data_IF_031510752015
#
_entry.id   IF_031510752015
#
_cell.length_a   1.000
_cell.length_b   1.000
_cell.length_c   1.000
_cell.angle_alpha   90.00
_cell.angle_beta   90.00
_cell.angle_gamma   90.00
#
_symmetry.space_group_name_H-M   'P 1'
#
loop_
_entity.id
_entity.type
_entity.pdbx_description
1 polymer ?
#
# COMPACT_ATOMS: atom_id res chain seq x y z
N UNK A 1 12.17 21.42 24.61
CA UNK A 1 13.27 20.94 25.56
C UNK A 1 14.08 20.17 24.49
N UNK A 2 14.43 18.82 24.35
CA UNK A 2 15.42 18.72 23.39
C UNK A 2 15.52 18.29 21.57
N UNK A 3 14.31 18.76 21.18
CA UNK A 3 14.34 18.73 19.86
C UNK A 3 14.69 20.78 19.96
N UNK A 4 14.78 21.30 20.74
CA UNK A 4 15.41 22.81 20.56
C UNK A 4 16.89 22.80 20.48
N UNK A 5 17.45 21.93 20.62
CA UNK A 5 19.36 21.46 21.25
C UNK A 5 19.39 21.94 19.64
N UNK A 6 20.69 23.04 19.43
CA UNK A 6 21.79 22.74 18.28
C UNK A 6 21.75 21.42 17.64
N UNK A 7 21.59 21.33 16.33
CA UNK A 7 22.10 19.73 15.56
C UNK A 7 20.58 18.81 15.20
N UNK A 8 19.95 18.94 16.29
CA UNK A 8 18.28 18.27 15.98
C UNK A 8 17.60 18.75 14.83
N UNK A 9 18.21 19.68 14.15
CA UNK A 9 17.56 19.59 12.61
C UNK A 9 17.99 18.28 12.09
N UNK A 10 19.07 17.69 12.64
CA UNK A 10 19.40 16.13 11.75
C UNK A 10 17.82 14.82 12.04
N UNK A 11 16.93 15.27 12.77
CA UNK A 11 15.66 14.26 12.69
C UNK A 11 14.86 14.70 11.72
N UNK A 12 14.37 16.37 11.39
CA UNK A 12 14.03 16.67 10.29
C UNK A 12 14.65 16.12 8.75
N UNK A 13 16.01 16.39 9.04
CA UNK A 13 16.47 16.08 7.91
C UNK A 13 16.39 13.98 7.34
N UNK A 14 16.63 13.14 8.58
CA UNK A 14 16.10 11.54 8.53
C UNK A 14 14.71 11.47 7.92
N UNK A 15 13.82 12.66 8.30
CA UNK A 15 12.39 12.08 7.82
C UNK A 15 12.24 12.79 6.99
N UNK A 16 12.85 13.53 5.94
CA UNK A 16 13.11 14.14 4.43
C UNK A 16 13.55 13.11 4.22
N UNK A 17 14.72 12.49 4.47
CA UNK A 17 15.22 11.14 3.54
C UNK A 17 14.22 9.79 3.64
N UNK A 18 14.05 9.49 5.25
CA UNK A 18 12.84 8.49 5.01
C UNK A 18 11.56 8.41 4.21
N UNK A 19 11.10 9.58 3.87
CA UNK A 19 10.00 10.11 3.46
C UNK A 19 10.27 9.70 1.64
N UNK A 20 11.63 10.32 1.31
CA UNK A 20 11.95 9.82 0.28
C UNK A 20 12.30 8.50 -0.35
N UNK A 21 12.57 7.80 0.77
CA UNK A 21 13.15 6.43 0.71
C UNK A 21 11.35 5.87 0.60
N UNK A 22 10.68 6.02 1.17
CA UNK A 22 9.54 5.38 1.47
C UNK A 22 8.33 6.10 0.70
N UNK A 23 8.75 6.79 -0.20
CA UNK A 23 8.18 6.91 -1.80
C UNK A 23 8.59 6.09 -2.87
N UNK A 24 9.68 5.82 -2.83
CA UNK A 24 10.06 4.35 -3.10
C UNK A 24 10.23 3.29 -3.68
N UNK A 25 8.75 2.65 -2.53
CA UNK A 25 8.56 1.73 -2.30
C UNK A 25 6.60 2.05 -2.45
N UNK A 26 6.53 2.93 -1.33
CA UNK A 26 4.72 3.27 -1.83
C UNK A 26 4.40 4.89 -1.51
N UNK A 27 3.39 5.39 -1.95
CA UNK A 27 3.27 6.68 -2.19
C UNK A 27 2.41 6.61 -0.46
N UNK A 28 1.84 5.54 0.13
CA UNK A 28 0.84 6.09 1.33
C UNK A 28 1.46 6.87 2.39
N UNK A 29 2.90 6.56 2.55
CA UNK A 29 3.78 7.79 3.51
C UNK A 29 3.67 8.64 3.48
N UNK A 30 3.18 9.35 2.21
CA UNK A 30 2.75 11.11 2.41
C UNK A 30 1.38 11.37 3.10
N UNK A 31 0.63 10.68 3.62
CA UNK A 31 -0.36 10.59 4.54
C UNK A 31 0.15 10.83 6.36
N UNK A 32 1.18 10.70 6.48
CA UNK A 32 2.08 10.44 7.59
C UNK A 32 2.21 12.11 7.88
N UNK A 33 2.18 12.59 7.18
CA UNK A 33 2.97 14.60 6.60
C UNK A 33 1.87 14.89 7.23
N UNK A 34 0.94 15.07 7.51
CA UNK A 34 -0.23 15.98 8.46
C UNK A 34 0.37 15.70 9.87
N UNK A 35 0.41 14.27 10.27
CA UNK A 35 0.89 14.64 11.73
C UNK A 35 2.29 15.38 11.82
N UNK A 36 3.16 14.56 11.30
CA UNK A 36 4.50 15.69 11.17
C UNK A 36 4.14 17.07 11.44
N UNK A 37 3.32 17.67 10.47
CA UNK A 37 3.32 19.18 10.72
C UNK A 37 2.40 19.31 11.58
N UNK A 38 1.60 18.59 12.65
CA UNK A 38 1.01 19.12 13.31
C UNK A 38 1.76 19.22 14.69
N UNK A 39 2.96 18.18 14.72
CA UNK A 39 3.89 18.01 15.55
C UNK A 39 5.21 19.10 15.63
N UNK A 40 5.56 19.49 14.56
CA UNK A 40 5.94 21.37 14.02
C UNK A 40 5.41 22.15 14.64
N UNK A 41 4.15 22.13 14.12
CA UNK A 41 3.19 23.29 14.44
C UNK A 41 3.07 23.82 16.35
N UNK A 42 2.74 22.58 17.07
CA UNK A 42 2.26 22.52 18.17
C UNK A 42 3.38 23.37 18.72
N UNK A 43 4.85 23.21 18.35
CA UNK A 43 6.18 23.21 19.39
C UNK A 43 6.60 24.79 18.61
N UNK A 44 6.04 25.40 17.49
CA UNK A 44 6.73 26.35 16.86
C UNK A 44 5.40 27.66 17.17
N UNK A 45 4.60 27.35 16.60
CA UNK A 45 3.52 28.26 16.38
C UNK A 45 2.36 28.47 17.91
N UNK A 46 1.67 29.51 18.50
CA UNK A 46 0.88 29.96 18.82
C UNK A 46 -0.35 29.48 18.58
N UNK A 47 -1.49 28.73 19.08
CA UNK A 47 -2.25 27.84 18.84
C UNK A 47 -3.36 28.58 18.64
N UNK A 48 -3.96 29.38 17.28
CA UNK A 48 -5.15 29.95 17.46
C UNK A 48 -5.49 29.47 15.85
N UNK A 49 -7.33 30.14 15.50
CA UNK A 49 -8.24 29.45 14.34
C UNK A 49 -6.88 30.14 13.43
N UNK A 50 -6.04 31.27 13.02
CA UNK A 50 -5.82 31.75 12.05
C UNK A 50 -4.12 30.47 11.94
N UNK A 51 -3.58 30.31 13.20
CA UNK A 51 -2.35 29.93 12.56
C UNK A 51 -3.23 28.17 12.14
N UNK A 52 -3.46 27.52 12.84
CA UNK A 52 -4.15 26.19 12.77
C UNK A 52 -4.80 26.00 11.05
N UNK A 53 -5.55 27.32 10.55
CA UNK A 53 -6.08 27.48 9.39
C UNK A 53 -4.57 27.55 8.35
N UNK A 54 -3.75 28.23 8.79
CA UNK A 54 -2.14 28.73 7.99
C UNK A 54 -1.60 26.99 8.07
N UNK A 55 -1.64 26.25 8.80
CA UNK A 55 -1.04 24.84 9.08
C UNK A 55 -1.83 23.64 8.45
N UNK A 56 -3.36 24.12 8.25
CA UNK A 56 -3.91 23.01 7.08
C UNK A 56 -3.89 23.25 5.68
N UNK A 57 -3.69 24.24 5.25
CA UNK A 57 -3.22 25.35 3.95
C UNK A 57 -1.68 25.50 3.44
N UNK A 58 -0.48 25.50 4.46
CA UNK A 58 0.75 25.38 3.88
C UNK A 58 1.05 23.94 3.90
N UNK A 59 0.17 23.10 4.67
CA UNK A 59 0.46 21.85 5.42
C UNK A 59 0.03 20.89 3.93
N UNK A 60 -1.17 20.87 3.95
CA UNK A 60 -1.62 20.65 2.21
C UNK A 60 -0.84 21.28 1.20
N UNK A 61 -0.42 22.44 1.02
CA UNK A 61 0.25 22.60 0.09
C UNK A 61 2.01 22.28 -0.19
N UNK A 62 2.31 21.96 0.40
CA UNK A 62 3.71 20.79 0.91
C UNK A 62 3.37 19.58 0.40
N UNK A 63 2.25 18.66 1.34
CA UNK A 63 2.02 17.34 0.94
C UNK A 63 1.46 17.09 -0.70
N UNK A 64 0.64 18.71 -1.20
CA UNK A 64 0.14 18.41 -3.00
C UNK A 64 1.84 18.69 -3.62
N UNK A 65 2.12 19.74 -3.17
CA UNK A 65 4.36 19.64 -3.33
C UNK A 65 4.90 18.81 -3.45
N UNK A 66 5.16 17.74 -2.67
CA UNK A 66 5.46 16.50 -2.48
C UNK A 66 5.11 15.55 -3.38
N UNK A 67 3.62 15.40 -3.22
CA UNK A 67 2.95 14.57 -4.23
C UNK A 67 3.34 14.65 -6.07
N UNK A 68 3.03 15.91 -6.24
CA UNK A 68 3.17 16.80 -7.61
C UNK A 68 5.10 16.65 -7.88
N UNK A 69 5.47 16.71 -7.18
CA UNK A 69 7.45 16.28 -7.48
C UNK A 69 7.69 15.24 -7.73
N UNK A 70 6.68 14.53 -6.94
CA UNK A 70 7.08 12.57 -7.41
C UNK A 70 6.37 12.22 -8.91
N UNK A 71 5.22 12.99 -9.27
CA UNK A 71 4.43 12.63 -10.41
C UNK A 71 5.29 13.48 -11.51
N UNK A 72 5.91 14.73 -11.01
CA UNK A 72 6.75 15.42 -12.06
C UNK A 72 8.04 14.37 -12.40
N UNK A 73 8.74 14.26 -11.65
CA UNK A 73 10.14 13.45 -11.81
C UNK A 73 10.10 12.36 -13.58
N UNK A 74 8.92 11.48 -14.03
CA UNK A 74 8.83 10.86 -15.67
C UNK A 74 9.17 12.05 -16.65
N UNK A 75 8.19 13.35 -16.20
CA UNK A 75 8.27 14.37 -17.10
C UNK A 75 9.04 15.03 -17.27
N UNK A 76 10.46 15.29 -15.93
CA UNK A 76 11.99 15.87 -16.13
C UNK A 76 12.42 15.60 -16.81
N UNK A 77 12.11 13.89 -16.38
CA UNK A 77 13.67 12.75 -17.12
C UNK A 77 13.11 13.36 -18.86
N UNK A 78 12.06 13.27 -19.39
CA UNK A 78 11.57 13.78 -20.84
C UNK A 78 12.01 14.92 -21.13
N UNK A 79 12.16 15.92 -20.86
CA UNK A 79 12.12 17.41 -20.80
C UNK A 79 14.04 17.11 -20.52
N UNK A 80 14.50 17.00 -19.86
CA UNK A 80 15.98 17.61 -19.38
C UNK A 80 17.37 16.31 -19.64
N UNK A 81 16.42 15.15 -19.72
CA UNK A 81 17.39 13.84 -19.63
C UNK A 81 17.94 13.41 -18.81
N UNK A 82 18.85 12.53 -18.47
CA UNK A 82 19.44 12.03 -17.08
C UNK A 82 20.46 12.91 -16.65
N UNK A 83 21.58 13.58 -18.10
CA UNK A 83 22.78 14.18 -17.72
C UNK A 83 22.04 16.12 -17.83
N UNK A 84 20.94 16.28 -17.98
CA UNK A 84 20.76 17.70 -17.72
C UNK A 84 19.99 17.55 -16.09
N UNK A 85 19.05 16.54 -15.93
CA UNK A 85 19.07 15.98 -14.64
C UNK A 85 20.36 15.91 -13.24
N UNK A 86 21.48 15.32 -14.22
CA UNK A 86 22.66 16.00 -13.42
C UNK A 86 23.15 16.97 -13.42
N UNK A 87 22.99 18.33 -14.28
CA UNK A 87 23.78 19.23 -14.52
C UNK A 87 22.65 19.95 -13.12
N UNK A 88 21.23 19.88 -13.21
CA UNK A 88 20.27 20.46 -12.01
C UNK A 88 20.57 20.39 -10.61
N UNK A 89 21.09 18.89 -10.73
CA UNK A 89 21.50 18.13 -9.40
C UNK A 89 22.48 19.24 -8.67
N UNK A 90 24.07 19.32 -9.71
CA UNK A 90 25.24 20.14 -9.51
C UNK A 90 24.60 21.39 -9.31
N UNK A 91 23.88 22.23 -9.88
CA UNK A 91 23.35 23.55 -9.94
C UNK A 91 22.57 23.78 -7.91
N UNK A 92 21.69 22.71 -7.66
CA UNK A 92 20.82 22.65 -6.51
C UNK A 92 22.03 22.44 -5.26
N UNK A 93 23.50 21.73 -5.77
CA UNK A 93 24.34 21.25 -5.11
C UNK A 93 24.95 22.67 -4.61
N UNK A 94 25.89 23.42 -5.81
CA UNK A 94 26.02 24.55 -5.62
C UNK A 94 25.20 25.68 -4.99
N UNK A 95 24.25 25.34 -4.94
CA UNK A 95 22.95 26.65 -4.14
C UNK A 95 23.08 26.39 -2.96
N UNK A 96 22.72 25.34 -2.38
CA UNK A 96 23.08 24.68 -1.03
C UNK A 96 24.58 24.56 -0.72
N UNK A 97 25.67 24.67 -0.95
CA UNK A 97 26.96 25.17 -0.88
C UNK A 97 26.87 26.69 -0.86
N UNK A 98 26.24 27.65 -1.47
CA UNK A 98 26.46 28.81 -0.83
C UNK A 98 25.49 29.25 0.28
N UNK A 99 24.59 28.97 0.24
CA UNK A 99 23.67 28.84 1.44
C UNK A 99 24.26 28.48 2.71
N UNK A 100 24.69 27.38 2.76
CA UNK A 100 25.37 26.91 4.15
C UNK A 100 26.51 28.19 4.42
N UNK A 101 27.31 28.11 3.46
CA UNK A 101 28.34 29.34 3.51
C UNK A 101 28.07 30.57 3.76
N UNK A 102 26.96 31.02 3.49
CA UNK A 102 26.28 32.47 3.66
C UNK A 102 25.82 32.66 4.80
N UNK A 103 25.38 31.19 6.01
CA UNK A 103 24.91 31.40 7.02
C UNK A 103 23.24 31.79 6.59
N UNK A 104 22.57 31.07 5.69
CA UNK A 104 21.60 30.56 5.04
C UNK A 104 20.63 29.84 5.83
N UNK A 105 20.54 29.73 6.78
CA UNK A 105 20.09 28.57 7.66
C UNK A 105 18.78 27.55 7.12
N UNK A 106 17.31 28.27 7.08
CA UNK A 106 16.25 27.88 6.49
C UNK A 106 16.52 27.41 5.21
N UNK A 107 17.42 28.46 4.28
CA UNK A 107 17.31 28.04 2.74
C UNK A 107 17.92 26.85 3.02
N UNK A 108 19.37 26.44 3.40
CA UNK A 108 20.50 25.50 3.40
C UNK A 108 19.57 24.29 4.20
N UNK A 109 18.67 23.68 5.17
CA UNK A 109 17.56 23.01 5.13
C UNK A 109 16.90 22.56 4.96
N UNK A 110 16.13 23.85 4.08
CA UNK A 110 14.75 22.88 3.04
C UNK A 110 15.60 22.23 1.55
N UNK A 111 17.02 23.15 1.43
CA UNK A 111 17.49 22.26 0.25
C UNK A 111 18.11 21.16 0.34
N UNK A 112 18.86 20.92 1.55
CA UNK A 112 18.78 19.82 2.17
C UNK A 112 17.69 18.63 2.15
N UNK A 113 16.36 18.62 2.85
CA UNK A 113 15.59 17.99 2.93
C UNK A 113 14.93 17.74 1.38
N UNK A 114 14.97 18.29 0.29
CA UNK A 114 15.12 18.43 -0.93
C UNK A 114 15.90 17.62 -1.71
N UNK A 115 17.23 17.68 -0.61
CA UNK A 115 17.91 16.37 -1.74
C UNK A 115 18.11 14.88 -0.91
N UNK A 116 17.61 15.67 0.31
CA UNK A 116 17.74 13.73 0.97
C UNK A 116 16.45 13.11 0.35
N UNK A 117 14.92 14.10 0.29
CA UNK A 117 14.28 13.04 -0.62
C UNK A 117 14.38 12.70 -2.22
N UNK A 118 15.40 13.36 -2.89
CA UNK A 118 15.91 13.08 -3.76
C UNK A 118 16.46 12.41 -4.05
N UNK A 119 17.70 11.98 -2.75
CA UNK A 119 18.31 10.71 -3.09
C UNK A 119 17.91 9.50 -2.71
N UNK A 120 16.80 9.63 -1.57
CA UNK A 120 15.88 8.47 -1.59
C UNK A 120 14.73 8.05 -2.45
N UNK A 121 14.38 9.17 -3.50
CA UNK A 121 13.72 8.38 -4.50
C UNK A 121 14.81 8.08 -5.44
N UNK A 122 15.70 8.15 -5.72
CA UNK A 122 17.25 7.67 -6.46
C UNK A 122 16.76 5.93 -6.56
N UNK A 123 16.46 5.22 -5.47
CA UNK A 123 15.82 3.72 -5.27
C UNK A 123 15.01 3.27 -6.80
N UNK A 124 14.28 4.15 -7.08
CA UNK A 124 13.49 3.58 -8.38
C UNK A 124 14.55 3.34 -9.75
N UNK A 125 16.32 3.95 -9.48
CA UNK A 125 17.07 3.68 -10.52
C UNK A 125 17.09 2.20 -10.72
N UNK A 126 17.33 1.61 -9.73
CA UNK A 126 17.16 0.00 -9.38
C UNK A 126 16.32 -0.69 -10.46
N UNK A 127 15.24 0.07 -10.62
CA UNK A 127 14.41 -0.75 -11.83
C UNK A 127 15.33 -0.76 -13.37
N UNK A 128 15.30 0.64 -13.72
CA UNK A 128 15.91 0.99 -14.93
C UNK A 128 17.47 0.20 -15.06
N UNK A 129 18.06 0.42 -14.31
CA UNK A 129 19.79 -0.10 -14.17
C UNK A 129 19.53 -2.22 -14.27
N UNK A 130 18.36 -2.37 -13.39
CA UNK A 130 18.11 -3.90 -13.64
C UNK A 130 17.65 -4.12 -15.09
N UNK A 131 16.70 -3.96 -15.40
CA UNK A 131 16.14 -4.07 -16.40
C UNK A 131 16.85 -3.53 -17.82
N UNK A 132 18.27 -2.75 -17.89
CA UNK A 132 19.09 -2.99 -19.09
C UNK A 132 20.26 -3.60 -18.43
N UNK A 133 20.19 -4.75 -17.66
CA UNK A 133 21.00 -6.04 -17.52
C UNK A 133 20.19 -7.36 -18.20
N UNK A 134 19.44 -6.98 -19.06
CA UNK A 134 18.64 -7.85 -19.47
C UNK A 134 17.78 -9.46 -18.35
N UNK A 135 17.34 -9.40 -17.32
CA UNK A 135 17.26 -10.59 -16.68
C UNK A 135 16.26 -11.28 -17.14
N UNK A 136 15.85 -12.49 -17.51
CA UNK A 136 15.44 -13.33 -18.06
C UNK A 136 13.33 -13.07 -17.42
N UNK A 137 13.51 -12.58 -15.98
CA UNK A 137 12.44 -12.15 -15.66
C UNK A 137 12.06 -10.14 -15.83
N UNK A 138 11.73 -9.76 -16.89
CA UNK A 138 11.83 -8.33 -17.09
C UNK A 138 10.71 -7.67 -17.35
N UNK A 139 9.78 -7.35 -16.10
CA UNK A 139 8.68 -6.76 -16.40
C UNK A 139 8.63 -5.52 -16.61
N UNK A 140 7.78 -5.11 -17.87
CA UNK A 140 7.62 -3.42 -18.62
C UNK A 140 8.39 -3.54 -19.06
N UNK A 141 10.14 -4.08 -19.07
CA UNK A 141 11.06 -3.62 -19.60
C UNK A 141 11.52 -2.03 -19.96
N UNK A 142 11.64 -1.73 -18.72
CA UNK A 142 12.13 -0.15 -18.76
C UNK A 142 13.50 0.48 -18.67
N UNK A 143 14.41 -0.51 -19.41
CA UNK A 143 15.66 -0.44 -20.24
C UNK A 143 15.88 0.97 -20.80
N UNK A 144 14.97 1.25 -22.02
CA UNK A 144 14.69 2.40 -22.23
C UNK A 144 13.91 4.26 -21.46
N UNK A 145 14.47 5.05 -21.98
CA UNK A 145 13.84 6.12 -20.81
C UNK A 145 12.56 6.59 -21.02
N UNK A 146 12.09 6.00 -21.94
CA UNK A 146 10.51 6.03 -22.29
C UNK A 146 9.56 4.84 -21.65
N UNK A 147 10.41 3.79 -21.76
CA UNK A 147 9.40 2.59 -21.03
C UNK A 147 9.69 3.30 -19.35
N UNK A 148 10.72 3.18 -19.32
CA UNK A 148 11.22 3.87 -17.95
C UNK A 148 10.38 4.90 -17.19
N UNK A 149 9.93 6.24 -18.23
CA UNK A 149 8.95 6.69 -17.61
C UNK A 149 7.24 6.46 -18.23
N UNK A 150 7.03 5.46 -18.63
CA UNK A 150 5.79 4.71 -18.91
C UNK A 150 5.46 4.03 -17.90
N UNK A 151 6.51 3.21 -17.08
CA UNK A 151 6.91 2.20 -15.90
C UNK A 151 6.26 3.25 -14.79
N UNK A 152 6.89 4.65 -14.48
CA UNK A 152 6.94 5.63 -13.58
C UNK A 152 5.62 5.93 -13.28
N UNK A 153 4.97 6.08 -14.53
CA UNK A 153 3.28 6.82 -14.77
C UNK A 153 2.36 5.62 -14.63
N UNK A 154 3.05 4.73 -14.50
CA UNK A 154 2.00 3.34 -14.65
C UNK A 154 0.61 3.28 -15.46
N UNK A 155 1.05 3.51 -16.71
CA UNK A 155 0.48 3.66 -17.91
C UNK A 155 -0.69 2.18 -17.79
N UNK A 156 -0.10 1.33 -17.88
CA UNK A 156 -0.44 -0.03 -18.31
C UNK A 156 -1.64 -0.57 -17.46
N UNK A 157 -2.08 0.72 -16.43
CA UNK A 157 -3.46 0.32 -15.12
C UNK A 157 -4.14 1.31 -15.50
N UNK A 158 -4.29 2.46 -16.38
CA UNK A 158 -5.13 3.22 -16.78
C UNK A 158 -5.46 4.05 -15.80
N UNK A 159 -6.64 4.93 -16.09
CA UNK A 159 -7.11 6.44 -15.32
C UNK A 159 -7.54 6.08 -14.04
N UNK A 160 -7.52 6.43 -13.19
CA UNK A 160 -7.71 6.27 -11.57
C UNK A 160 -8.94 7.29 -11.81
N UNK A 161 -10.50 7.01 -11.39
CA UNK A 161 -11.83 8.01 -10.69
C UNK A 161 -11.92 8.15 -9.62
N UNK A 162 -12.09 9.25 -9.47
CA UNK A 162 -12.92 9.82 -7.88
C UNK A 162 -14.23 9.69 -7.99
N UNK A 163 -14.97 9.41 -8.65
CA UNK A 163 -16.38 9.58 -8.91
C UNK A 163 -16.81 7.81 -8.34
N UNK A 164 -17.18 8.03 -7.19
CA UNK A 164 -17.81 6.82 -6.44
C UNK A 164 -18.95 6.51 -6.65
N UNK A 165 -20.15 7.08 -7.70
CA UNK A 165 -21.17 6.49 -8.25
C UNK A 165 -20.59 6.03 -9.48
N UNK A 166 -19.96 6.13 -10.00
CA UNK A 166 -19.43 5.57 -11.30
C UNK A 166 -18.75 4.22 -10.72
N UNK A 167 -18.19 4.16 -9.65
CA UNK A 167 -17.27 2.90 -9.52
C UNK A 167 -18.18 2.24 -8.91
N UNK A 168 -19.83 2.66 -8.17
CA UNK A 168 -21.10 1.88 -7.53
C UNK A 168 -21.40 1.43 -8.79
N UNK A 169 -21.53 1.70 -9.66
CA UNK A 169 -22.55 1.23 -10.91
C UNK A 169 -21.87 0.29 -11.70
N UNK A 170 -20.41 0.13 -11.76
CA UNK A 170 -19.37 0.01 -12.57
C UNK A 170 -18.64 -1.64 -11.63
N UNK A 171 -19.13 -1.65 -10.28
CA UNK A 171 -18.42 -3.14 -9.23
C UNK A 171 -19.88 -3.57 -9.78
N UNK A 172 -19.15 -5.24 -9.59
CA UNK A 172 -19.87 -6.65 -10.33
C UNK A 172 -20.92 -6.66 -9.65
N UNK A 173 -20.84 -6.51 -8.04
CA UNK A 173 -22.07 -6.15 -7.04
C UNK A 173 -22.74 -5.16 -6.14
N UNK A 174 -22.15 -4.28 -7.68
CA UNK A 174 -23.30 -3.08 -7.41
C UNK A 174 -24.67 -2.71 -7.28
N UNK A 175 -25.20 -3.83 -7.69
CA UNK A 175 -26.64 -4.51 -7.64
C UNK A 175 -27.42 -3.89 -6.58
N UNK A 176 -26.49 -5.06 -5.03
CA UNK A 176 -26.33 -5.07 -4.05
C UNK A 176 -26.36 -3.89 -3.12
N UNK A 177 -26.58 -2.71 -3.78
CA UNK A 177 -26.69 -1.47 -3.05
C UNK A 177 -27.60 -0.57 -4.07
N UNK A 178 -28.57 0.29 -2.82
CA UNK A 178 -29.40 0.94 -3.45
C UNK A 178 -29.22 2.70 -3.79
N UNK A 179 -28.00 2.84 -3.70
CA UNK A 179 -27.19 4.39 -3.64
C UNK A 179 -25.60 4.40 -3.79
N UNK A 180 -25.09 5.13 -4.33
CA UNK A 180 -23.30 5.08 -3.86
C UNK A 180 -23.39 5.59 -2.10
N UNK A 181 -24.11 6.15 -1.58
CA UNK A 181 -24.11 6.28 -0.27
C UNK A 181 -24.23 4.87 0.59
N UNK A 182 -24.90 4.46 0.16
CA UNK A 182 -25.35 2.99 0.97
C UNK A 182 -23.70 2.19 0.53
N UNK A 183 -23.52 2.31 -1.11
CA UNK A 183 -22.04 1.33 -1.51
C UNK A 183 -21.09 1.39 -0.31
N UNK A 184 -20.69 3.29 -0.23
CA UNK A 184 -19.49 3.48 0.81
C UNK A 184 -19.63 3.25 1.85
N UNK A 185 -21.07 3.03 2.71
CA UNK A 185 -20.63 3.12 4.29
C UNK A 185 -20.71 1.08 4.41
N UNK A 186 -21.56 0.58 3.59
CA UNK A 186 -21.66 -0.55 3.82
C UNK A 186 -20.56 -1.53 3.59
N UNK A 187 -20.14 -1.27 2.41
CA UNK A 187 -18.74 -1.71 1.20
C UNK A 187 -16.89 -1.07 1.75
N UNK A 188 -17.43 0.17 1.60
CA UNK A 188 -16.00 0.92 1.19
C UNK A 188 -15.29 1.05 2.80
N UNK A 189 -16.42 1.66 3.54
CA UNK A 189 -16.14 2.21 5.16
C UNK A 189 -16.48 0.51 6.16
N UNK A 190 -17.54 0.10 6.24
CA UNK A 190 -17.70 -1.11 7.08
C UNK A 190 -16.87 -2.41 6.56
N UNK A 191 -17.34 -2.74 5.79
CA UNK A 191 -16.85 -3.85 5.09
C UNK A 191 -15.31 -4.00 4.59
N UNK A 192 -14.40 -3.08 4.13
CA UNK A 192 -13.04 -3.21 4.05
C UNK A 192 -12.19 -2.17 4.94
N UNK A 193 -12.56 -1.16 5.77
CA UNK A 193 -12.16 -0.63 6.72
C UNK A 193 -12.65 -0.89 8.34
N UNK A 194 -13.70 -1.08 8.86
CA UNK A 194 -14.31 -1.78 10.20
C UNK A 194 -13.83 -2.88 10.24
N UNK A 195 -14.38 -3.62 9.42
CA UNK A 195 -13.86 -5.25 9.63
C UNK A 195 -12.31 -5.52 9.83
N UNK A 196 -11.45 -4.75 8.97
CA UNK A 196 -10.00 -5.18 9.13
C UNK A 196 -9.32 -4.60 10.57
N UNK A 197 -10.17 -3.24 10.98
CA UNK A 197 -9.48 -2.77 12.00
C UNK A 197 -10.15 -3.58 13.39
N UNK A 198 -11.64 -4.14 13.00
CA UNK A 198 -11.97 -5.08 14.17
C UNK A 198 -11.25 -6.83 14.36
N UNK A 199 -10.47 -7.14 12.81
CA UNK A 199 -9.78 -8.32 12.64
C UNK A 199 -8.77 -8.26 13.94
N UNK A 200 -8.01 -6.80 13.79
CA UNK A 200 -6.56 -6.86 14.33
C UNK A 200 -7.01 -6.38 15.68
N UNK A 201 -8.11 -6.11 16.28
CA UNK A 201 -8.29 -5.47 17.66
C UNK A 201 -9.08 -6.23 18.44
N UNK A 202 -10.44 -6.94 17.59
CA UNK A 202 -11.44 -7.90 18.49
C UNK A 202 -11.04 -9.36 17.81
N UNK A 203 -10.34 -9.54 16.54
CA UNK A 203 -9.90 -11.29 16.47
C UNK A 203 -10.69 -11.47 15.31
N UNK A 204 -10.46 -13.16 14.34
CA UNK A 204 -11.27 -12.97 13.36
C UNK A 204 -12.50 -14.36 13.61
N UNK A 205 -13.69 -14.08 13.01
CA UNK A 205 -14.31 -15.36 13.12
C UNK A 205 -13.30 -17.06 13.06
N UNK A 206 -13.50 -17.81 13.95
CA UNK A 206 -13.42 -19.14 13.60
C UNK A 206 -13.92 -19.43 12.87
N UNK A 207 -13.80 -19.72 11.40
CA UNK A 207 -15.18 -20.68 10.96
C UNK A 207 -14.14 -22.08 10.32
N UNK A 208 -14.70 -22.92 10.81
CA UNK A 208 -13.62 -24.13 9.71
C UNK A 208 -14.17 -24.55 8.49
N UNK A 209 -15.22 -23.29 7.96
CA UNK A 209 -16.00 -23.27 6.73
C UNK A 209 -14.90 -22.71 5.75
N UNK A 210 -14.47 -23.62 4.93
CA UNK A 210 -13.12 -22.76 4.06
C UNK A 210 -14.08 -22.10 2.41
N UNK A 211 -15.55 -22.66 2.75
CA UNK A 211 -16.22 -21.81 1.44
C UNK A 211 -17.20 -20.71 1.99
N UNK A 212 -16.19 -19.80 3.23
CA UNK A 212 -17.26 -18.40 3.01
C UNK A 212 -15.89 -17.51 2.79
N UNK A 213 -16.54 -17.24 1.32
CA UNK A 213 -15.59 -16.08 0.90
C UNK A 213 -14.97 -14.77 1.84
N UNK A 214 -15.63 -14.82 3.09
CA UNK A 214 -15.25 -14.12 3.68
C UNK A 214 -15.41 -13.88 5.00
N UNK A 215 -14.32 -13.47 5.77
CA UNK A 215 -14.23 -14.03 7.55
C UNK A 215 -14.53 -12.79 8.12
N UNK A 216 -15.42 -12.68 9.14
CA UNK A 216 -16.09 -11.65 10.02
C UNK A 216 -15.05 -11.67 11.08
N UNK A 217 -15.04 -10.45 11.70
CA UNK A 217 -14.66 -9.49 13.08
C UNK A 217 -15.43 -10.61 14.60
N UNK A 218 -14.53 -11.32 15.11
CA UNK A 218 -15.07 -11.67 16.30
C UNK A 218 -14.03 -11.16 17.61
N UNK A 219 -15.10 -10.03 18.03
CA UNK A 219 -14.15 -9.05 19.20
C UNK A 219 -14.29 -10.22 20.53
N UNK A 220 -15.27 -11.17 20.78
CA UNK A 220 -14.81 -12.23 21.92
C UNK A 220 -13.73 -12.80 21.34
N UNK A 221 -12.54 -13.00 20.79
CA UNK A 221 -11.57 -13.36 20.67
C UNK A 221 -10.57 -12.82 21.29
N UNK A 222 -10.22 -11.80 21.70
CA UNK A 222 -9.42 -10.91 22.07
C UNK A 222 -10.47 -10.55 23.42
N UNK A 223 -11.11 -10.48 23.84
CA UNK A 223 -12.30 -9.98 25.11
C UNK A 223 -12.43 -8.88 25.02
N UNK A 224 -12.41 -8.21 23.69
CA UNK A 224 -12.42 -6.40 23.75
C UNK A 224 -11.35 -6.10 24.57
N UNK A 225 -10.59 -6.58 24.56
CA UNK A 225 -9.51 -6.08 25.35
C UNK A 225 -8.72 -4.67 25.12
N UNK A 226 -8.07 -5.48 23.76
CA UNK A 226 -7.15 -4.42 23.18
C UNK A 226 -8.15 -2.86 22.82
N UNK A 227 -9.33 -3.17 22.11
CA UNK A 227 -10.20 -2.45 22.01
C UNK A 227 -10.58 -1.78 23.31
N UNK A 228 -10.62 -2.02 24.13
CA UNK A 228 -11.40 -0.89 25.29
C UNK A 228 -10.15 -0.31 25.78
N UNK A 229 -9.10 -1.40 26.05
CA UNK A 229 -7.75 -0.42 26.31
C UNK A 229 -7.69 0.78 25.36
N UNK A 230 -7.36 0.66 24.16
CA UNK A 230 -7.06 1.49 23.34
C UNK A 230 -8.21 2.85 23.32
N UNK A 231 -9.70 2.78 23.33
CA UNK A 231 -10.34 3.58 24.03
C UNK A 231 -10.53 4.57 25.06
N UNK A 232 -9.84 3.29 26.56
CA UNK A 232 -9.25 4.32 27.11
C UNK A 232 -7.66 5.33 27.10
N UNK A 233 -7.14 4.87 26.25
CA UNK A 233 -5.65 5.36 25.83
C UNK A 233 -6.38 6.26 24.91
N UNK A 234 -7.08 6.54 24.31
CA UNK A 234 -7.42 7.93 23.04
C UNK A 234 -7.79 9.03 24.45
N UNK A 235 -8.89 8.65 24.94
CA UNK A 235 -9.68 9.24 26.21
C UNK A 235 -8.23 10.05 27.63
N UNK A 236 -7.50 8.99 27.75
CA UNK A 236 -6.36 9.57 28.20
C UNK A 236 -5.31 10.52 27.70
N UNK A 237 -5.19 10.00 26.65
CA UNK A 237 -4.12 10.98 25.76
C UNK A 237 -4.81 12.08 25.31
N UNK A 238 -5.85 12.38 25.17
CA UNK A 238 -6.59 13.78 24.94
C UNK A 238 -6.93 14.63 26.12
N UNK A 239 -6.75 13.98 27.60
CA UNK A 239 -7.14 15.13 28.40
C UNK A 239 -5.73 15.18 29.07
N UNK A 240 -4.96 14.77 28.68
CA UNK A 240 -3.71 15.05 29.29
C UNK A 240 -2.65 16.23 28.25
N UNK A 241 -2.79 15.31 26.73
CA UNK A 241 -2.16 16.34 25.71
C UNK A 241 -2.78 16.27 24.67
N UNK A 242 -3.93 16.65 24.77
CA UNK A 242 -4.73 16.50 23.43
C UNK A 242 -4.03 17.15 22.12
N UNK A 243 -2.84 17.77 21.75
CA UNK A 243 -2.20 18.31 21.10
C UNK A 243 -1.50 16.57 20.15
N UNK A 244 -0.55 16.48 21.24
CA UNK A 244 -0.60 15.17 20.82
C UNK A 244 -1.14 13.80 20.42
N UNK A 245 -1.79 13.75 21.19
CA UNK A 245 -3.60 13.41 20.41
C UNK A 245 -4.29 13.27 19.16
N UNK A 246 -4.16 15.04 18.82
CA UNK A 246 -4.50 15.05 17.71
C UNK A 246 -3.80 14.68 16.47
N UNK A 247 -2.37 14.64 16.79
CA UNK A 247 -1.56 14.10 15.95
C UNK A 247 -1.56 12.86 15.31
N UNK A 248 -1.63 11.76 16.52
CA UNK A 248 -1.79 11.15 16.11
C UNK A 248 -3.51 10.49 15.49
N UNK A 249 -4.22 10.93 16.01
CA UNK A 249 -5.42 11.33 15.88
C UNK A 249 -5.19 11.50 13.89
N UNK A 250 -5.03 12.45 13.42
CA UNK A 250 -4.84 12.61 12.14
C UNK A 250 -3.91 11.56 11.13
N UNK A 251 -2.95 10.96 12.15
CA UNK A 251 -2.68 9.55 11.58
C UNK A 251 -3.76 8.45 11.33
N UNK A 252 -4.05 8.24 12.10
CA UNK A 252 -5.48 7.17 12.20
C UNK A 252 -5.89 7.10 11.39
N UNK A 253 -6.74 8.77 11.03
CA UNK A 253 -7.82 9.45 10.17
C UNK A 253 -7.22 9.12 8.53
N UNK A 254 -6.09 9.82 8.38
CA UNK A 254 -5.68 9.79 7.15
C UNK A 254 -5.30 8.50 6.66
N UNK A 255 -4.64 7.94 7.33
CA UNK A 255 -4.51 6.44 6.89
C UNK A 255 -5.70 5.44 6.76
N UNK A 256 -6.77 5.59 7.34
CA UNK A 256 -7.54 4.61 7.80
C UNK A 256 -8.90 5.07 6.69
N UNK A 257 -9.75 5.94 7.47
CA UNK A 257 -10.79 6.04 6.80
C UNK A 257 -10.67 7.60 5.49
N UNK A 258 -9.69 8.18 5.37
CA UNK A 258 -9.46 9.19 4.62
C UNK A 258 -9.21 8.66 3.67
N UNK A 259 -8.23 7.63 3.14
CA UNK A 259 -7.65 6.79 2.11
C UNK A 259 -8.44 6.18 1.34
N UNK A 260 -9.92 5.75 2.01
CA UNK A 260 -10.89 5.17 1.14
C UNK A 260 -11.46 5.93 0.37
N UNK A 261 -11.62 7.23 0.56
CA UNK A 261 -12.08 8.16 -0.84
C UNK A 261 -11.09 8.21 -1.73
N UNK A 262 -9.84 8.15 -2.01
CA UNK A 262 -8.81 7.73 -2.83
C UNK A 262 -8.77 6.40 -2.97
N UNK A 263 -8.79 5.53 -2.33
CA UNK A 263 -8.90 4.13 -3.09
C UNK A 263 -10.08 3.65 -3.66
N UNK A 264 -11.40 4.24 -3.47
CA UNK A 264 -12.40 4.31 -4.09
C UNK A 264 -12.93 2.98 -4.64
N UNK A 265 -12.86 2.20 -3.74
CA UNK A 265 -12.43 0.22 -4.06
C UNK A 265 -13.64 -0.25 -4.68
N UNK A 266 -14.00 -1.11 -5.76
CA UNK A 266 -14.74 -1.75 -6.20
C UNK A 266 -15.27 -3.21 -5.65
N UNK A 267 -16.32 -3.60 -5.65
CA UNK A 267 -17.35 -5.01 -4.87
C UNK A 267 -17.43 -5.76 -6.41
N UNK A 268 -17.16 -7.23 -5.56
CA UNK A 268 -15.49 -7.65 -4.85
C UNK A 268 -14.44 -6.99 -5.26
N UNK A 269 -13.38 -7.12 -4.39
CA UNK A 269 -11.80 -7.08 -4.04
C UNK A 269 -11.59 -8.46 -4.58
N UNK A 270 -10.44 -8.92 -5.45
CA UNK A 270 -9.89 -9.65 -5.83
C UNK A 270 -9.49 -10.60 -4.48
N UNK A 271 -8.80 -9.78 -3.64
CA UNK A 271 -8.20 -10.29 -2.37
C UNK A 271 -8.85 -9.26 -1.05
N UNK A 272 -8.32 -9.92 -0.34
CA UNK A 272 -8.07 -8.86 1.06
C UNK A 272 -6.93 -7.95 0.37
N UNK A 273 -7.47 -6.65 1.23
CA UNK A 273 -6.71 -5.53 1.36
C UNK A 273 -6.43 -4.90 3.12
N UNK A 274 -6.57 -5.29 3.78
CA UNK A 274 -5.97 -4.93 5.50
C UNK A 274 -4.67 -3.84 5.46
N UNK A 275 -3.81 -4.40 4.34
CA UNK A 275 -2.14 -4.13 4.23
C UNK A 275 -2.90 -2.44 3.97
N UNK A 276 -3.33 -1.77 3.22
CA UNK A 276 -3.80 -0.56 2.88
C UNK A 276 -4.27 0.18 4.55
N UNK A 277 -4.58 -0.42 5.20
CA UNK A 277 -4.94 0.53 6.38
C UNK A 277 -4.17 0.16 7.57
N UNK A 278 -3.00 0.08 7.69
CA UNK A 278 -2.23 -0.66 8.62
C UNK A 278 -1.26 0.57 9.27
N UNK A 279 -1.19 1.66 8.58
CA UNK A 279 -0.89 2.86 9.30
C UNK A 279 -1.74 3.29 10.50
N UNK A 280 -3.28 3.42 10.05
CA UNK A 280 -4.61 3.51 11.10
C UNK A 280 -4.05 2.31 12.32
N UNK A 281 -4.05 1.10 12.02
CA UNK A 281 -3.75 0.01 13.26
C UNK A 281 -2.35 0.22 13.79
N UNK A 282 -1.21 0.92 13.45
CA UNK A 282 -0.44 1.35 14.25
C UNK A 282 -0.32 2.85 14.94
N UNK A 283 -1.38 3.73 14.63
CA UNK A 283 -1.81 4.43 15.36
C UNK A 283 -3.06 4.22 16.52
N UNK A 284 -3.66 3.42 15.87
CA UNK A 284 -4.60 2.77 17.60
C UNK A 284 -3.62 1.97 18.46
N UNK A 285 -2.44 0.71 18.04
CA UNK A 285 -1.92 0.44 18.62
C UNK A 285 -0.95 0.98 19.70
N UNK A 286 -0.71 2.46 19.72
CA UNK A 286 -0.52 3.22 19.98
C UNK A 286 -1.20 3.75 21.03
N UNK A 287 -2.42 4.13 21.12
CA UNK A 287 -3.29 4.29 21.99
C UNK A 287 -3.81 3.18 22.89
N UNK A 288 -3.39 1.85 22.29
CA UNK A 288 -3.49 0.70 23.38
C UNK A 288 -2.43 0.80 24.60
N UNK A 289 -1.24 1.04 23.98
CA UNK A 289 -0.30 1.18 25.04
C UNK A 289 -0.44 2.47 25.50
N UNK A 290 -0.93 3.54 25.43
CA UNK A 290 -1.52 4.69 26.58
C UNK A 290 -2.03 4.24 27.26
N UNK A 291 -3.32 3.60 27.02
CA UNK A 291 -4.79 3.31 27.56
C UNK A 291 -3.64 1.80 28.64
N UNK A 292 -3.26 1.41 28.34
CA UNK A 292 -2.56 0.42 29.46
C UNK A 292 -1.30 1.41 30.33
N UNK A 293 -1.14 2.12 30.14
CA UNK A 293 -0.43 3.03 31.03
C UNK A 293 -1.03 3.93 32.32
N UNK A 294 -2.20 4.64 31.15
CA UNK A 294 -3.14 4.80 31.74
C UNK A 294 -3.95 4.18 33.08
N UNK A 295 -4.12 3.32 32.89
CA UNK A 295 -4.67 1.89 33.48
C UNK A 295 -3.34 1.74 34.97
N UNK A 296 -2.57 1.24 34.47
CA UNK A 296 -1.55 1.34 35.44
C UNK A 296 -1.08 2.71 36.47
N UNK A 297 -1.18 3.32 35.87
CA UNK A 297 -1.05 4.97 36.66
C UNK A 297 -1.58 4.89 37.60
N UNK A 298 -3.29 4.81 37.29
CA UNK A 298 -4.57 5.27 37.99
C UNK A 298 -4.48 4.18 39.22
N UNK A 299 -4.29 2.87 38.54
CA UNK A 299 -3.54 1.92 39.89
C UNK A 299 -2.53 2.26 40.78
N UNK A 300 -1.60 2.67 40.31
CA UNK A 300 -0.76 3.07 41.54
C UNK A 300 -0.84 4.50 41.89
N UNK A 301 -1.24 5.38 41.73
CA UNK A 301 -1.79 6.50 42.21
C UNK A 301 -3.28 6.28 43.55
N UNK A 302 -4.24 5.13 43.57
CA UNK A 302 -4.75 4.57 44.37
C UNK A 302 -3.83 3.43 45.83
N UNK A 303 -3.71 2.70 44.61
CA UNK A 303 -2.25 2.21 45.90
C UNK A 303 -1.38 3.27 46.76
N UNK A 304 -1.16 4.14 46.15
CA UNK A 304 -0.12 5.15 47.24
C UNK A 304 -0.86 5.58 48.30
N UNK A 305 -2.01 5.98 48.03
CA UNK A 305 -2.87 6.55 48.66
C UNK A 305 -3.95 6.13 49.88
N UNK A 306 -4.18 4.41 49.18
CA UNK A 306 -4.98 3.70 50.14
C UNK A 306 -4.20 2.46 51.04
N UNK A 307 -3.06 1.88 49.93
CA UNK A 307 -2.23 0.52 50.46
C UNK A 307 -0.94 0.46 49.99
N UNK A 308 -0.31 1.50 50.47
CA UNK A 308 1.21 2.19 50.03
C UNK A 308 2.29 0.94 50.27
N UNK A 309 1.60 -0.34 50.92
CA UNK A 309 2.88 -1.17 51.11
C UNK A 309 3.20 -2.44 49.54
N UNK A 310 1.65 -1.96 48.53
CA UNK A 310 1.17 -3.20 47.66
C UNK A 310 1.95 -2.08 46.54
N UNK A 311 1.78 -0.76 46.45
CA UNK A 311 2.04 0.31 45.15
C UNK A 311 2.99 0.32 44.32
N UNK A 312 4.19 -0.53 45.10
CA UNK A 312 5.27 -0.97 44.30
C UNK A 312 5.33 -2.27 43.48
N UNK A 313 4.60 -3.05 44.38
CA UNK A 313 4.51 -5.00 43.32
C UNK A 313 3.62 -4.77 42.37
N UNK A 314 2.10 -4.52 43.04
CA UNK A 314 1.00 -4.51 41.93
C UNK A 314 0.57 -4.16 40.52
N UNK A 315 1.17 -3.01 40.67
CA UNK A 315 1.36 -2.56 39.07
C UNK A 315 1.89 -2.95 37.97
N UNK A 316 2.90 -3.48 38.51
CA UNK A 316 4.10 -4.73 37.66
C UNK A 316 3.36 -6.31 37.71
N UNK A 317 2.56 -6.62 38.39
CA UNK A 317 1.67 -7.86 38.38
C UNK A 317 0.43 -7.35 37.27
N UNK A 318 -0.10 -6.11 37.39
CA UNK A 318 -1.06 -5.69 36.35
C UNK A 318 -0.72 -5.37 35.08
N UNK A 319 0.68 -5.11 34.90
CA UNK A 319 1.52 -4.89 33.75
C UNK A 319 1.51 -6.26 32.92
N UNK A 320 1.86 -7.24 33.76
CA UNK A 320 1.98 -8.53 33.08
C UNK A 320 0.85 -9.11 32.47
N UNK A 321 -0.28 -9.14 33.81
CA UNK A 321 -1.80 -9.09 33.19
C UNK A 321 -2.04 -8.47 31.75
N UNK A 322 -2.19 -7.26 31.66
CA UNK A 322 -2.24 -6.67 30.40
C UNK A 322 -1.84 -7.21 29.31
N UNK A 323 0.19 -7.20 29.94
CA UNK A 323 0.90 -7.94 28.52
C UNK A 323 0.48 -9.44 28.05
N UNK A 324 0.27 -10.49 28.93
CA UNK A 324 -0.71 -12.09 28.74
C UNK A 324 -2.27 -11.73 27.87
N UNK A 325 -2.85 -10.46 28.55
CA UNK A 325 -4.22 -10.82 28.35
C UNK A 325 -4.59 -9.93 26.52
N UNK A 326 -3.51 -9.10 25.67
CA UNK A 326 -2.94 -8.33 24.88
C UNK A 326 -2.50 -9.14 23.99
N UNK A 327 -1.08 -8.48 24.32
CA UNK A 327 -0.53 -8.78 22.71
C UNK A 327 -0.01 -10.39 22.77
N UNK A 328 0.21 -11.05 24.28
CA UNK A 328 0.37 -12.27 24.05
C UNK A 328 -0.76 -13.44 23.47
N UNK A 329 -2.43 -12.85 23.73
CA UNK A 329 -3.22 -13.40 23.42
C UNK A 329 -3.33 -13.33 21.68
N UNK A 330 -3.13 -12.02 21.21
CA UNK A 330 -2.77 -11.59 19.89
C UNK A 330 -1.76 -12.87 19.46
N UNK A 331 -0.44 -12.85 20.03
CA UNK A 331 -0.13 -14.00 19.20
C UNK A 331 -0.64 -14.90 19.39
N UNK A 332 -0.87 -15.27 20.46
CA UNK A 332 -1.20 -16.91 20.56
C UNK A 332 -2.32 -17.70 19.66
N UNK A 333 -3.79 -16.79 19.60
CA UNK A 333 -4.40 -16.91 18.60
C UNK A 333 -4.30 -16.85 16.74
N UNK A 334 -2.91 -15.95 16.90
CA UNK A 334 -2.77 -15.85 15.45
C UNK A 334 -1.68 -16.53 15.10
N UNK A 335 -1.03 -17.11 15.97
CA UNK A 335 1.05 -17.91 15.80
C UNK A 335 0.56 -18.74 14.46
N UNK A 336 -0.53 -19.76 14.30
CA UNK A 336 -0.79 -21.13 13.88
C UNK A 336 -1.21 -20.26 12.36
N UNK A 337 -1.87 -19.32 12.17
CA UNK A 337 -2.37 -18.96 10.98
C UNK A 337 -1.17 -17.95 10.32
N UNK A 338 -0.44 -17.70 10.96
CA UNK A 338 0.87 -16.50 10.16
C UNK A 338 2.16 -17.45 10.13
N UNK A 339 2.28 -18.61 11.00
CA UNK A 339 3.88 -19.44 10.84
C UNK A 339 3.36 -20.32 9.62
N UNK A 340 4.52 -19.76 8.86
CA UNK A 340 4.59 -20.14 7.34
C UNK A 340 5.91 -21.13 7.65
N UNK A 341 6.20 -21.87 8.65
CA UNK A 341 7.07 -23.01 8.98
C UNK A 341 6.64 -24.33 7.88
N UNK A 342 7.26 -24.68 7.21
CA UNK A 342 6.80 -25.72 6.52
C UNK A 342 5.88 -25.47 5.70
N UNK A 343 5.63 -24.57 5.03
CA UNK A 343 4.32 -24.29 4.22
C UNK A 343 5.53 -24.18 2.74
N UNK A 344 5.32 -25.29 1.95
CA UNK A 344 6.20 -25.43 0.87
C UNK A 344 4.90 -25.79 -0.46
N UNK A 345 3.82 -25.20 -0.02
CA UNK A 345 2.46 -25.54 -0.68
C UNK A 345 3.01 -24.86 -2.14
N UNK A 346 3.43 -23.85 -2.54
CA UNK A 346 3.90 -23.14 -3.68
C UNK A 346 4.95 -24.02 -4.17
N UNK A 347 6.23 -23.91 -3.32
CA UNK A 347 6.92 -24.47 -4.46
C UNK A 347 6.80 -25.67 -4.45
N UNK A 348 6.34 -26.95 -3.85
CA UNK A 348 6.12 -28.39 -4.32
C UNK A 348 4.63 -28.04 -5.72
N UNK A 349 3.65 -27.56 -5.54
CA UNK A 349 2.86 -27.51 -6.38
C UNK A 349 3.40 -27.10 -7.57
N UNK A 350 4.47 -25.84 -8.03
CA UNK A 350 4.76 -25.57 -9.24
C UNK A 350 5.50 -26.55 -9.24
N UNK A 351 6.40 -27.04 -8.87
CA UNK A 351 7.65 -27.99 -8.84
C UNK A 351 7.29 -29.50 -9.18
N UNK A 352 5.71 -29.80 -9.07
CA UNK A 352 4.87 -30.92 -9.62
C UNK A 352 4.54 -30.75 -11.35
N UNK A 353 4.06 -29.28 -11.06
CA UNK A 353 3.62 -29.11 -12.25
C UNK A 353 5.08 -28.75 -13.39
N UNK A 354 6.25 -28.23 -13.07
CA UNK A 354 7.00 -28.39 -13.99
C UNK A 354 7.50 -30.54 -14.07
N UNK A 355 7.66 -30.82 -13.35
CA UNK A 355 7.80 -32.57 -13.47
C UNK A 355 6.85 -33.43 -14.25
N UNK A 356 5.53 -32.56 -14.24
CA UNK A 356 4.49 -33.00 -15.38
C UNK A 356 5.02 -32.38 -16.88
N UNK A 357 5.52 -31.70 -16.97
CA UNK A 357 5.72 -31.44 -18.47
C UNK A 357 6.70 -32.06 -19.44
N UNK A 358 7.00 -31.84 -20.42
CA UNK A 358 7.34 -32.49 -21.30
C UNK A 358 8.66 -31.62 -21.21
N UNK A 359 9.81 -32.43 -21.85
CA UNK A 359 11.19 -31.37 -21.68
C UNK A 359 10.82 -30.84 -22.88
N UNK A 360 11.44 -28.80 -22.94
CA UNK A 360 10.87 -28.07 -23.79
C UNK A 360 9.61 -27.76 -24.10
N UNK A 361 9.05 -28.52 -23.25
CA UNK A 361 7.36 -27.58 -23.14
C UNK A 361 6.83 -26.34 -23.07
N UNK A 362 5.72 -25.89 -23.20
CA UNK A 362 5.63 -24.91 -22.79
C UNK A 362 3.92 -24.94 -22.01
N UNK A 363 4.29 -24.06 -20.53
CA UNK A 363 3.09 -24.65 -19.78
C UNK A 363 2.60 -22.84 -19.61
N UNK A 364 1.40 -22.88 -20.04
CA UNK A 364 0.26 -21.66 -19.98
C UNK A 364 -0.58 -21.49 -18.43
N UNK A 365 -0.24 -20.42 -18.02
CA UNK A 365 -0.66 -20.21 -16.15
C UNK A 365 -1.25 -19.06 -16.50
N UNK A 366 -2.16 -18.49 -15.25
CA UNK A 366 -3.42 -17.93 -15.48
C UNK A 366 -3.21 -16.54 -14.63
N UNK A 367 -2.45 -16.44 -14.01
CA UNK A 367 -1.66 -14.91 -13.03
C UNK A 367 -0.54 -15.55 -12.26
N UNK A 368 -0.35 -14.43 -11.17
CA UNK A 368 0.80 -14.10 -10.20
C UNK A 368 0.86 -15.15 -9.41
N UNK A 369 -0.19 -16.29 -8.84
CA UNK A 369 -0.10 -16.88 -7.87
C UNK A 369 0.23 -18.84 -8.49
N UNK A 370 -0.10 -18.78 -9.70
CA UNK A 370 0.71 -20.05 -10.75
C UNK A 370 1.75 -19.44 -11.21
N UNK A 371 2.15 -18.59 -11.52
CA UNK A 371 3.21 -17.96 -12.59
C UNK A 371 4.48 -18.06 -11.50
N UNK A 372 4.18 -16.55 -10.73
CA UNK A 372 5.75 -16.45 -10.15
C UNK A 372 5.75 -17.23 -8.97
N UNK A 373 5.60 -18.63 -8.27
CA UNK A 373 6.66 -19.75 -8.17
C UNK A 373 7.15 -20.65 -8.94
N UNK A 374 6.57 -20.72 -10.44
CA UNK A 374 6.83 -21.90 -11.19
C UNK A 374 8.10 -20.92 -11.92
N UNK A 375 8.49 -18.94 -12.25
CA UNK A 375 9.41 -18.58 -12.18
C UNK A 375 10.94 -18.40 -11.30
N UNK A 376 10.44 -18.92 -9.96
CA UNK A 376 10.86 -18.79 -9.10
C UNK A 376 12.20 -19.85 -9.22
N UNK A 377 11.06 -21.27 -9.03
CA UNK A 377 11.57 -22.29 -9.47
C UNK A 377 13.07 -22.66 -10.22
N UNK A 378 12.69 -22.18 -11.95
CA UNK A 378 13.46 -21.56 -12.76
C UNK A 378 15.21 -20.80 -12.59
N UNK A 379 14.30 -19.76 -11.92
CA UNK A 379 15.83 -18.42 -12.10
C UNK A 379 16.33 -18.54 -10.76
N UNK A 380 15.82 -19.12 -9.53
CA UNK A 380 16.38 -18.88 -8.23
C UNK A 380 17.11 -20.63 -8.02
N UNK A 381 16.43 -21.35 -8.28
CA UNK A 381 16.54 -22.75 -7.82
C UNK A 381 17.03 -23.45 -9.06
N UNK A 382 17.14 -23.08 -10.18
CA UNK A 382 17.84 -24.02 -11.47
C UNK A 382 17.20 -25.04 -11.96
N UNK A 383 15.93 -25.20 -11.50
CA UNK A 383 14.67 -26.17 -11.95
C UNK A 383 14.04 -26.00 -12.96
N UNK A 384 14.15 -27.39 -13.87
CA UNK A 384 13.24 -27.18 -14.94
C UNK A 384 13.43 -25.68 -15.87
N UNK A 385 14.63 -25.59 -16.13
CA UNK A 385 14.63 -24.41 -17.25
C UNK A 385 14.46 -24.17 -18.92
N UNK A 386 14.35 -25.64 -18.78
CA UNK A 386 13.97 -25.74 -20.46
C UNK A 386 12.70 -25.75 -20.59
N UNK A 387 11.75 -25.91 -20.03
CA UNK A 387 10.05 -25.37 -19.79
C UNK A 387 9.92 -24.22 -19.65
N UNK A 388 8.94 -23.17 -20.93
CA UNK A 388 8.46 -22.04 -20.87
C UNK A 388 7.78 -21.79 -20.50
N UNK A 389 7.63 -20.97 -19.04
CA UNK A 389 5.76 -20.58 -18.93
C UNK A 389 5.57 -19.70 -19.26
N UNK A 390 3.92 -19.42 -19.95
CA UNK A 390 3.74 -18.61 -20.71
C UNK A 390 2.77 -18.11 -20.10
N UNK A 391 2.82 -17.10 -19.07
CA UNK A 391 1.35 -16.32 -18.26
C UNK A 391 0.61 -15.88 -19.18
N UNK A 392 -0.99 -16.19 -19.30
CA UNK A 392 -1.70 -15.65 -20.18
C UNK A 392 -2.53 -14.18 -20.12
N UNK A 393 -2.39 -13.74 -17.90
CA UNK A 393 -2.80 -12.48 -17.65
C UNK A 393 -1.85 -11.29 -18.61
N UNK A 394 -0.78 -11.97 -19.00
CA UNK A 394 0.64 -10.56 -19.69
C UNK A 394 0.35 -10.57 -20.82
N UNK A 395 -0.06 -11.66 -21.84
CA UNK A 395 0.06 -11.82 -23.01
C UNK A 395 -0.50 -10.58 -23.94
N UNK A 396 -1.25 -9.89 -22.95
CA UNK A 396 -1.94 -8.33 -23.73
C UNK A 396 -1.04 -7.33 -23.62
N UNK A 397 0.83 -7.70 -23.54
CA UNK A 397 1.58 -7.07 -23.24
C UNK A 397 2.74 -7.05 -24.44
N UNK A 398 3.37 -6.22 -25.54
CA UNK A 398 3.72 -6.39 -26.32
C UNK A 398 5.43 -6.83 -25.62
N UNK A 399 5.87 -6.43 -24.09
CA UNK A 399 7.30 -6.67 -23.80
C UNK A 399 7.20 -8.33 -23.78
N UNK A 400 6.27 -8.73 -23.02
CA UNK A 400 5.79 -10.33 -22.48
C UNK A 400 6.39 -11.14 -23.82
N UNK A 401 5.16 -10.49 -24.83
CA UNK A 401 5.50 -11.48 -26.17
C UNK A 401 6.72 -11.73 -26.47
N UNK A 402 7.49 -10.63 -26.66
CA UNK A 402 8.72 -10.17 -27.50
C UNK A 402 9.71 -11.27 -26.60
N UNK A 403 9.32 -10.96 -25.23
CA UNK A 403 10.50 -11.76 -24.31
C UNK A 403 10.22 -13.61 -24.50
N UNK A 404 8.82 -14.01 -24.40
CA UNK A 404 8.54 -15.61 -24.90
C UNK A 404 9.10 -16.17 -26.30
N UNK A 405 9.43 -14.75 -27.61
CA UNK A 405 9.72 -15.48 -28.97
C UNK A 405 11.38 -15.38 -28.72
N UNK A 406 11.89 -14.07 -28.06
CA UNK A 406 13.05 -14.12 -27.93
C UNK A 406 14.19 -14.32 -27.35
N UNK A 407 13.65 -14.85 -26.07
CA UNK A 407 14.71 -15.28 -24.91
C UNK A 407 14.06 -17.10 -24.74
N UNK A 408 15.46 -17.64 -24.60
CA UNK A 408 15.62 -19.14 -24.38
C UNK A 408 14.81 -19.57 -22.90
N UNK A 409 13.54 -20.39 -22.48
CA UNK A 409 13.28 -21.05 -24.04
C UNK A 409 12.14 -20.66 -24.92
N UNK A 410 12.71 -20.52 -26.18
CA UNK A 410 11.37 -19.64 -27.02
C UNK A 410 10.46 -20.45 -27.48
N UNK A 411 9.33 -19.68 -27.10
CA UNK A 411 7.85 -20.04 -27.97
C UNK A 411 7.68 -19.49 -29.30
N UNK A 412 6.92 -20.65 -30.35
CA UNK A 412 7.22 -20.12 -31.92
C UNK A 412 6.41 -19.36 -31.98
N UNK A 413 6.13 -17.82 -31.89
CA UNK A 413 5.75 -16.84 -32.16
C UNK A 413 5.52 -16.38 -33.74
N UNK A 414 4.89 -16.64 -34.79
CA UNK A 414 5.05 -16.14 -35.63
C UNK A 414 4.66 -14.66 -36.22
N UNK A 415 4.39 -13.87 -35.32
CA UNK A 415 4.79 -12.38 -35.29
C UNK A 415 6.08 -11.81 -35.44
N UNK A 416 6.06 -10.96 -35.90
CA UNK A 416 7.12 -9.87 -36.29
C UNK A 416 7.56 -8.98 -35.24
N UNK A 417 8.65 -8.39 -34.82
CA UNK A 417 8.42 -8.05 -33.80
C UNK A 417 7.39 -6.37 -33.94
N UNK A 418 7.45 -5.96 -35.19
CA UNK A 418 6.94 -4.98 -35.12
C UNK A 418 5.30 -4.99 -35.32
N UNK A 419 5.01 -6.36 -35.20
CA UNK A 419 3.44 -6.71 -35.30
C UNK A 419 3.52 -6.53 -33.68
N UNK A 420 4.18 -7.24 -32.76
CA UNK A 420 3.87 -7.52 -31.33
C UNK A 420 3.68 -5.86 -30.57
N UNK A 421 4.04 -5.30 -31.02
CA UNK A 421 4.49 -4.05 -31.03
C UNK A 421 2.87 -3.06 -31.30
N UNK A 422 2.55 -3.17 -32.33
CA UNK A 422 1.26 -2.61 -32.66
C UNK A 422 -0.20 -3.43 -31.97
N UNK A 423 0.04 -5.04 -31.41
CA UNK A 423 -0.73 -5.37 -30.58
C UNK A 423 -1.94 -5.14 -29.64
N UNK A 424 -0.80 -3.84 -28.91
CA UNK A 424 -1.34 -3.21 -27.68
C UNK A 424 -2.90 -2.13 -28.01
N UNK A 425 -2.28 -1.46 -29.33
CA UNK A 425 -3.39 -0.67 -29.73
C UNK A 425 -4.09 -0.86 -30.27
N UNK A 426 -5.87 -0.42 -30.32
CA UNK A 426 -7.01 -1.17 -30.90
C UNK A 426 -7.00 -1.04 -32.38
N UNK A 427 -6.36 -1.95 -33.13
CA UNK A 427 -6.41 -2.09 -34.22
C UNK A 427 -7.61 -2.17 -35.11
N UNK A 428 -7.54 -0.60 -35.62
CA UNK A 428 -8.91 -0.06 -36.09
C UNK A 428 -9.10 -1.24 -37.30
N UNK A 429 -9.94 -1.45 -37.51
CA UNK A 429 -10.92 -2.17 -38.42
C UNK A 429 -10.35 -1.65 -40.12
N UNK A 430 -10.20 -2.37 -40.82
CA UNK A 430 -8.95 -2.16 -42.03
C UNK A 430 -10.35 -1.27 -42.72
N UNK A 431 -11.79 -1.36 -42.85
CA UNK A 431 -12.75 -0.69 -43.05
C UNK A 431 -13.80 -0.13 -42.35
N UNK A 432 -14.43 0.80 -42.20
CA UNK A 432 -15.15 1.28 -41.05
C UNK A 432 -16.46 0.00 -41.07
N UNK A 433 -16.48 -0.53 -40.34
CA UNK A 433 -18.00 -1.10 -39.92
C UNK A 433 -19.09 -0.36 -39.17
N UNK A 434 -20.12 -0.69 -39.70
CA UNK A 434 -21.34 -0.32 -38.50
C UNK A 434 -21.82 -1.63 -38.00
N UNK A 435 -21.65 -1.99 -36.95
CA UNK A 435 -21.65 -3.58 -36.02
C UNK A 435 -23.13 -2.89 -35.52
N UNK A 436 -24.51 -3.52 -36.39
CA UNK A 436 -25.65 -3.48 -35.67
C UNK A 436 -25.49 -3.99 -34.36
N UNK A 437 -25.05 -3.74 -33.48
CA UNK A 437 -25.14 -4.24 -31.82
C UNK A 437 -26.81 -4.80 -31.79
N UNK A 438 -27.01 -5.48 -32.59
CA UNK A 438 -28.16 -6.23 -31.66
C UNK A 438 -29.04 -5.80 -30.25
N UNK A 439 -29.84 -5.22 -29.68
CA UNK A 439 -29.91 -5.04 -28.46
C UNK A 439 -29.90 -6.09 -27.97
N UNK A 440 -29.65 -6.63 -27.01
CA UNK A 440 -29.31 -7.92 -26.73
C UNK A 440 -30.49 -8.52 -26.24
N UNK A 441 -31.52 -9.58 -26.80
CA UNK A 441 -32.96 -9.82 -26.43
C UNK A 441 -32.99 -9.45 -24.73
N UNK A 442 -33.71 -9.38 -24.28
CA UNK A 442 -34.08 -9.20 -22.39
C UNK A 442 -34.27 -10.24 -22.68
N UNK A 443 -34.84 -11.34 -23.46
CA UNK A 443 -35.21 -12.52 -23.34
C UNK A 443 -33.70 -13.74 -22.99
N UNK A 444 -33.24 -13.11 -23.83
CA UNK A 444 -31.67 -13.89 -24.07
C UNK A 444 -30.64 -13.84 -23.14
N UNK A 445 -30.81 -12.54 -22.40
CA UNK A 445 -30.24 -12.14 -21.42
C UNK A 445 -30.45 -12.31 -20.35
N UNK A 446 -31.68 -12.69 -20.01
CA UNK A 446 -32.29 -13.30 -18.96
C UNK A 446 -32.07 -14.54 -18.87
N UNK A 447 -31.81 -15.76 -20.19
CA UNK A 447 -31.63 -17.07 -20.46
C UNK A 447 -30.15 -17.16 -20.21
N UNK A 448 -29.19 -16.48 -20.39
CA UNK A 448 -27.64 -16.42 -20.30
C UNK A 448 -27.16 -16.16 -18.82
N UNK A 449 -28.43 -15.45 -18.00
CA UNK A 449 -28.14 -14.95 -16.69
C UNK A 449 -28.36 -16.21 -15.72
N UNK A 450 -29.59 -16.83 -16.64
CA UNK A 450 -29.97 -17.98 -15.94
C UNK A 450 -29.10 -19.26 -16.53
N UNK A 451 -28.52 -19.56 -17.18
CA UNK A 451 -27.31 -20.54 -17.38
C UNK A 451 -26.19 -20.38 -16.94
N UNK A 452 -25.79 -19.39 -16.71
CA UNK A 452 -24.88 -18.51 -15.77
C UNK A 452 -24.78 -18.83 -14.16
N UNK A 453 -26.22 -18.82 -14.00
CA UNK A 453 -26.26 -19.06 -12.51
C UNK A 453 -26.43 -21.05 -12.38
N UNK A 454 -27.48 -21.36 -13.20
CA UNK A 454 -27.18 -22.65 -12.97
C UNK A 454 -25.74 -23.74 -13.29
N UNK A 455 -25.00 -23.51 -13.64
CA UNK A 455 -23.44 -23.83 -13.68
C UNK A 455 -23.04 -23.54 -12.84
N UNK A 456 -22.85 -22.42 -11.70
CA UNK A 456 -22.52 -22.06 -10.91
C UNK A 456 -22.95 -22.74 -9.54
N UNK A 457 -24.38 -23.46 -10.25
CA UNK A 457 -24.99 -24.14 -8.63
C UNK A 457 -24.36 -25.77 -9.12
N UNK A 458 -24.43 -26.20 -10.12
CA UNK A 458 -23.58 -27.54 -10.57
C UNK A 458 -22.31 -27.68 -10.06
#
# INVERSE_FOLDING_TARGET
EISEEAGNEKYLLLIAYLVGLAIGVHLLNILTLPMIFMIIYYKRFEINATSFFLLVLVGGAITGFVYEMVVLIPEAIEIFDFGGLLVILLISLMILGFAIRNGHKVLSIALTCILLITVGYSSYMMIYIRSGLDPNIDENDPETVEAFISYLKREQYGEHHLSRTKQWKDSPNGNNYSSAFEFFWKYQVYEMYVRYFLWNFGGIEDTQDFSRERKRADPWQLWWLPLIIGMLGISHHFQRDWKHGLAIFALFFMTGLAIIIYLNQPDPQPRERDYSYVGSFFAFAIWVGIGASAILEWLTRTLREKQPQMANSLPWLAALLIFFATPMRMLALNYHEHDRTGNFVARDYSRNMLISSDEGGIMFTNGDNDTFPLWYLQEVEEFRTDVRVANLSLLNTSWYIEQLKNKEPKVPISFSDQEIDNLIYPVPWAQEKTIEVTAIDPAMRKLEAERYRLNLEQ
#
